data_IF_371692940693
#
_entry.id   IF_371692940693
#
_cell.length_a   1.000
_cell.length_b   1.000
_cell.length_c   1.000
_cell.angle_alpha   90.00
_cell.angle_beta   90.00
_cell.angle_gamma   90.00
#
_symmetry.space_group_name_H-M   'P 1'
#
loop_
_entity.id
_entity.type
_entity.pdbx_description
1 polymer ?
#
# COMPACT_ATOMS: atom_id res chain seq x y z
N UNK A 1 2.13 -5.76 10.97
CA UNK A 1 3.03 -4.62 11.15
C UNK A 1 4.27 -4.81 11.40
N UNK A 2 4.91 -5.50 12.45
CA UNK A 2 6.37 -5.86 12.45
C UNK A 2 7.29 -6.15 11.65
N UNK A 3 6.27 -7.60 10.73
CA UNK A 3 6.96 -8.56 9.99
C UNK A 3 7.06 -7.58 8.46
N UNK A 4 6.33 -6.91 8.25
CA UNK A 4 6.10 -5.79 7.29
C UNK A 4 7.54 -5.23 6.89
N UNK A 5 7.33 -4.31 7.80
CA UNK A 5 8.38 -3.27 8.03
C UNK A 5 9.83 -3.80 8.27
N UNK A 6 9.51 -5.23 9.28
CA UNK A 6 11.24 -5.91 9.36
C UNK A 6 11.95 -6.51 7.89
N UNK A 7 10.66 -6.72 7.24
CA UNK A 7 11.30 -7.53 5.72
C UNK A 7 11.15 -6.06 4.79
N UNK A 8 10.52 -5.33 4.60
CA UNK A 8 11.84 -3.89 4.32
C UNK A 8 12.79 -3.53 4.84
N UNK A 9 13.26 -3.34 5.82
CA UNK A 9 14.83 -2.89 6.55
C UNK A 9 15.49 -3.62 6.17
N UNK A 10 15.17 -5.49 5.80
CA UNK A 10 16.10 -6.35 5.50
C UNK A 10 16.71 -5.97 4.30
N UNK A 11 15.70 -6.26 3.47
CA UNK A 11 15.65 -5.50 1.71
C UNK A 11 16.55 -4.30 1.67
N UNK A 12 16.14 -3.77 2.32
CA UNK A 12 16.44 -2.14 2.14
C UNK A 12 18.08 -1.95 2.40
N UNK A 13 18.73 -2.90 3.37
CA UNK A 13 20.04 -2.99 3.98
C UNK A 13 20.80 -3.57 2.82
N UNK A 14 20.49 -4.67 2.23
CA UNK A 14 20.83 -5.10 1.63
C UNK A 14 20.26 -5.49 0.12
N UNK A 15 20.21 -4.39 -0.53
CA UNK A 15 19.57 -4.34 -1.98
C UNK A 15 20.01 -5.76 -2.85
N UNK A 16 20.92 -6.09 -3.00
CA UNK A 16 21.48 -6.91 -3.32
C UNK A 16 21.17 -8.47 -3.57
N UNK A 17 20.52 -8.81 -2.28
CA UNK A 17 19.97 -10.04 -1.48
C UNK A 17 18.67 -10.43 -2.24
N UNK A 18 18.39 -11.50 -3.62
CA UNK A 18 17.76 -11.48 -3.77
C UNK A 18 16.37 -12.22 -2.53
N UNK A 19 17.26 -12.82 -2.18
CA UNK A 19 16.28 -13.81 -0.72
C UNK A 19 15.12 -12.74 -0.08
N UNK A 20 15.94 -11.66 -0.08
CA UNK A 20 15.62 -11.00 1.08
C UNK A 20 14.67 -9.46 0.29
N UNK A 21 14.50 -9.71 -1.07
CA UNK A 21 13.89 -8.76 -1.31
C UNK A 21 12.33 -9.96 -2.22
N UNK A 22 12.77 -11.31 -2.32
CA UNK A 22 11.50 -11.92 -2.55
C UNK A 22 11.03 -12.01 -1.62
N UNK A 23 11.48 -12.11 -0.54
CA UNK A 23 10.66 -12.46 1.23
C UNK A 23 9.74 -11.08 1.23
N UNK A 24 10.75 -9.74 1.24
CA UNK A 24 10.03 -8.92 1.18
C UNK A 24 8.39 -8.38 0.58
N UNK A 25 8.62 -8.90 -1.17
CA UNK A 25 7.69 -9.11 -1.81
C UNK A 25 6.40 -10.07 -1.18
N UNK A 26 6.71 -11.17 -0.77
CA UNK A 26 5.90 -12.46 -0.13
C UNK A 26 5.19 -11.86 0.79
N UNK A 27 6.01 -10.89 1.47
CA UNK A 27 5.18 -10.66 3.11
C UNK A 27 4.15 -9.37 2.62
N UNK A 28 4.51 -8.40 1.97
CA UNK A 28 3.67 -7.36 1.01
C UNK A 28 2.36 -7.39 0.94
N UNK A 29 2.30 -8.90 -0.31
CA UNK A 29 1.34 -9.32 -0.92
C UNK A 29 0.38 -10.17 -0.11
N UNK A 30 1.03 -10.05 0.89
CA UNK A 30 -0.08 -11.05 2.16
C UNK A 30 -0.42 -10.22 3.39
N UNK A 31 0.29 -8.92 2.89
CA UNK A 31 -0.62 -8.34 4.22
C UNK A 31 -1.19 -7.83 3.48
N UNK A 32 -2.57 -7.18 4.84
CA UNK A 32 -3.82 -6.54 4.36
C UNK A 32 -3.55 -4.78 5.00
N UNK A 33 -3.78 -4.24 3.54
CA UNK A 33 -3.21 -2.35 3.71
C UNK A 33 -4.90 -1.59 3.52
N UNK A 34 -4.86 -1.00 3.76
CA UNK A 34 -5.55 0.20 4.11
C UNK A 34 -5.56 1.39 2.86
N UNK A 35 -6.04 1.09 1.60
CA UNK A 35 -5.77 2.17 0.17
C UNK A 35 -6.91 3.49 0.63
N UNK A 36 -5.81 4.43 0.76
CA UNK A 36 -6.30 5.72 0.65
C UNK A 36 -7.58 5.59 -1.19
N UNK A 37 -8.88 6.18 -1.21
CA UNK A 37 -9.81 6.56 -2.06
C UNK A 37 -9.97 7.82 -2.29
N UNK A 38 -10.48 8.16 -3.32
CA UNK A 38 -10.96 9.29 -3.96
C UNK A 38 -12.67 9.54 -2.75
N UNK A 39 -13.55 8.76 -3.12
CA UNK A 39 -14.54 8.50 -2.48
C UNK A 39 -14.87 7.66 -1.37
N UNK A 40 -15.73 7.28 -0.65
CA UNK A 40 -16.41 5.71 -0.17
C UNK A 40 -16.71 5.25 -1.57
N UNK A 41 -15.77 3.43 -1.32
CA UNK A 41 -16.28 2.36 -2.12
C UNK A 41 -18.25 2.44 -2.04
N UNK A 42 -18.64 2.56 -3.51
CA UNK A 42 -19.22 2.09 -4.01
C UNK A 42 -19.69 1.18 -5.18
N UNK A 43 -20.66 -0.21 -4.84
CA UNK A 43 -20.66 -0.88 -5.86
C UNK A 43 -19.90 -1.77 -6.09
N UNK A 44 -19.03 -1.95 -5.35
CA UNK A 44 -17.63 -2.34 -5.33
C UNK A 44 -16.50 -2.17 -6.55
N UNK A 45 -17.09 -0.71 -6.75
CA UNK A 45 -16.11 0.11 -7.42
C UNK A 45 -14.80 0.89 -6.39
N UNK A 46 -13.38 0.72 -6.65
CA UNK A 46 -12.88 1.30 -5.66
C UNK A 46 -12.02 2.26 -6.48
N UNK A 47 -11.93 3.70 -6.00
CA UNK A 47 -11.05 4.62 -6.71
C UNK A 47 -9.85 5.23 -5.92
N UNK A 48 -8.88 4.18 -6.39
CA UNK A 48 -7.60 4.83 -5.26
C UNK A 48 -7.33 6.36 -5.99
N UNK A 49 -6.87 7.37 -4.25
CA UNK A 49 -6.38 7.96 -4.62
C UNK A 49 -5.30 8.36 -5.23
N UNK A 50 -4.66 9.07 -6.48
CA UNK A 50 -3.85 9.21 -6.78
C UNK A 50 -2.91 10.81 -6.23
N UNK A 51 -1.64 10.62 -5.92
CA UNK A 51 -0.69 11.88 -5.48
C UNK A 51 0.55 11.85 -6.43
N UNK A 52 0.64 13.30 -7.08
CA UNK A 52 1.14 13.20 -7.95
C UNK A 52 2.76 13.81 -6.98
N UNK A 53 3.77 13.07 -7.08
CA UNK A 53 5.07 13.46 -6.74
C UNK A 53 6.36 13.16 -7.77
N UNK A 54 7.14 14.24 -8.29
CA UNK A 54 8.18 14.31 -9.37
C UNK A 54 7.59 14.00 -10.23
N UNK A 55 5.87 14.64 -10.79
CA UNK A 55 6.03 13.79 -12.29
C UNK A 55 5.34 12.73 -12.18
N UNK A 56 5.20 11.85 -11.32
CA UNK A 56 4.60 10.50 -11.07
C UNK A 56 3.44 10.05 -10.40
N UNK A 57 2.47 9.72 -10.77
CA UNK A 57 1.48 9.05 -9.89
C UNK A 57 1.72 7.66 -9.31
N UNK A 58 1.00 8.38 -7.33
CA UNK A 58 1.12 7.03 -6.69
C UNK A 58 -0.05 6.70 -5.75
N UNK A 59 -0.57 5.65 -5.39
CA UNK A 59 -1.47 5.52 -4.92
C UNK A 59 -0.87 5.01 -3.55
N UNK A 60 -1.54 5.29 -2.37
CA UNK A 60 -1.13 5.92 -1.13
C UNK A 60 -1.77 4.27 -0.28
N UNK A 61 -0.92 3.35 0.20
CA UNK A 61 -1.83 2.80 1.19
C UNK A 61 -0.64 1.91 2.48
N UNK A 62 -1.73 2.35 3.77
CA UNK A 62 -1.09 2.35 5.03
C UNK A 62 -1.13 0.96 6.05
N UNK A 63 -0.79 0.69 6.67
CA UNK A 63 -0.94 -0.82 7.38
C UNK A 63 -1.54 -0.47 8.82
N UNK A 64 -1.97 0.61 9.02
CA UNK A 64 -3.16 0.83 9.70
C UNK A 64 -4.23 1.97 9.10
N UNK A 65 -5.32 1.98 9.89
CA UNK A 65 -6.76 3.41 9.18
C UNK A 65 -5.89 4.37 9.93
N UNK A 66 -5.34 4.44 11.64
CA UNK A 66 -4.68 5.44 12.42
C UNK A 66 -3.88 5.95 11.50
N UNK A 67 -2.64 5.75 10.83
CA UNK A 67 -1.56 5.81 10.56
C UNK A 67 -2.10 6.56 8.80
N UNK A 68 -3.30 6.34 8.25
CA UNK A 68 -4.06 6.97 7.24
C UNK A 68 -4.69 7.70 7.48
N UNK A 69 -5.82 8.06 8.44
CA UNK A 69 -5.88 9.32 9.34
C UNK A 69 -4.47 10.15 9.54
N UNK A 70 -3.87 9.71 10.13
CA UNK A 70 -3.56 10.46 10.84
C UNK A 70 -2.46 11.46 9.41
N UNK A 71 -2.36 10.91 8.63
CA UNK A 71 -1.45 11.35 7.36
C UNK A 71 -2.48 11.88 6.81
N UNK A 72 -3.70 12.19 6.18
CA UNK A 72 -4.59 12.58 5.42
C UNK A 72 -5.03 13.49 6.41
N UNK A 73 -4.97 14.03 7.82
CA UNK A 73 -5.48 15.20 8.76
C UNK A 73 -6.56 15.51 8.27
N UNK A 74 -8.12 14.49 8.30
CA UNK A 74 -9.53 14.56 8.36
C UNK A 74 -9.73 13.26 8.17
N UNK A 75 -10.97 13.10 7.72
CA UNK A 75 -11.43 11.54 7.35
C UNK A 75 -11.85 11.24 5.95
N UNK A 76 -11.09 10.64 5.62
CA UNK A 76 -10.27 9.85 4.62
C UNK A 76 -11.48 8.36 3.91
N UNK A 77 -11.98 8.32 3.13
CA UNK A 77 -12.32 7.46 2.33
C UNK A 77 -10.95 6.47 2.45
N UNK A 78 -11.45 5.00 2.57
CA UNK A 78 -10.04 3.86 2.51
C UNK A 78 -11.16 2.35 2.14
N UNK A 79 -10.61 1.67 1.46
CA UNK A 79 -10.36 0.15 1.53
C UNK A 79 -9.45 -0.92 2.11
N UNK A 80 -10.00 -1.31 2.44
CA UNK A 80 -9.17 -2.42 2.90
C UNK A 80 -8.75 -3.83 2.09
N UNK A 81 -7.69 -3.94 1.49
CA UNK A 81 -6.84 -4.82 0.57
C UNK A 81 -5.77 -5.56 1.11
N UNK A 82 -5.64 -6.55 0.42
CA UNK A 82 -4.17 -7.32 0.38
C UNK A 82 -3.42 -6.57 -0.74
N UNK A 83 -2.31 -6.67 -0.35
CA UNK A 83 -0.80 -5.94 -1.27
C UNK A 83 -0.76 -6.88 -2.52
N UNK A 84 -1.39 -7.97 -2.92
CA UNK A 84 -1.45 -8.59 -3.76
C UNK A 84 -2.81 -8.14 -4.73
N UNK A 85 -4.10 -7.52 -3.99
CA UNK A 85 -4.85 -7.08 -4.93
C UNK A 85 -4.81 -6.03 -5.32
N UNK A 86 -3.68 -5.23 -4.49
CA UNK A 86 -3.62 -3.69 -4.69
C UNK A 86 -2.35 -3.40 -5.84
N UNK A 87 -2.16 -4.40 -5.88
CA UNK A 87 -0.76 -4.44 -7.34
C UNK A 87 -1.54 -4.83 -8.72
N UNK A 88 -2.48 -5.71 -8.27
CA UNK A 88 -3.09 -5.94 -9.52
C UNK A 88 -4.11 -5.09 -9.84
N UNK A 89 -4.68 -4.25 -9.40
CA UNK A 89 -5.35 -2.80 -9.69
C UNK A 89 -4.38 -2.03 -10.18
N UNK A 90 -3.52 -1.76 -9.83
CA UNK A 90 -2.52 -0.68 -10.12
C UNK A 90 -1.95 -1.24 -11.32
N UNK A 91 -1.98 -2.00 -12.26
CA UNK A 91 -1.82 -2.87 -13.61
C UNK A 91 -2.63 -2.80 -14.34
N UNK A 92 -3.96 -2.50 -14.21
CA UNK A 92 -4.78 -2.49 -14.47
C UNK A 92 -5.56 -0.97 -14.76
N UNK A 93 -4.65 0.35 -14.45
CA UNK A 93 -4.84 1.54 -14.72
C UNK A 93 -4.12 1.59 -15.64
#
# INVERSE_FOLDING_TARGET
>A
MKQLNKAFLEMSRNPENNDARLNYYGVLADTNLFLLLEQEPSNEILEPKFIQLEGKNFALAFDSEESLSEFYGEAAAFAEVTGRVLAKMLLEE
#
